data_IF_556357959011
#
_entry.id   IF_556357959011
#
_cell.length_a   1.000
_cell.length_b   1.000
_cell.length_c   1.000
_cell.angle_alpha   90.00
_cell.angle_beta   90.00
_cell.angle_gamma   90.00
#
_symmetry.space_group_name_H-M   'P 1'
#
loop_
_entity.id
_entity.type
_entity.pdbx_description
1 polymer ?
#
# COMPACT_ATOMS: atom_id res chain seq x y z
N UNK A 1 40.40 -0.41 -57.07
CA UNK A 1 38.94 0.20 -56.49
C UNK A 1 38.24 -0.97 -56.85
N UNK A 2 37.26 -1.55 -55.77
CA UNK A 2 36.12 -2.50 -55.83
C UNK A 2 36.24 -4.13 -54.89
N UNK A 3 37.32 -4.36 -54.54
CA UNK A 3 37.39 -6.08 -54.07
C UNK A 3 37.53 -5.16 -52.32
N UNK A 4 37.75 -4.18 -51.81
CA UNK A 4 37.50 -4.04 -50.61
C UNK A 4 36.17 -3.17 -49.72
N UNK A 5 35.16 -3.45 -50.31
CA UNK A 5 33.77 -3.11 -50.35
C UNK A 5 33.08 -4.58 -50.01
N UNK A 6 33.38 -5.29 -49.68
CA UNK A 6 33.00 -6.75 -49.21
C UNK A 6 33.14 -7.24 -48.03
N UNK A 7 34.43 -6.22 -47.71
CA UNK A 7 35.09 -6.40 -45.66
C UNK A 7 34.03 -5.11 -45.03
N UNK A 8 33.91 -4.57 -45.84
CA UNK A 8 33.08 -2.87 -44.93
C UNK A 8 31.14 -3.77 -44.85
N UNK A 9 30.86 -4.77 -45.61
CA UNK A 9 29.63 -5.01 -45.50
C UNK A 9 28.88 -6.44 -44.67
N UNK A 10 30.29 -6.98 -43.76
CA UNK A 10 30.04 -8.31 -42.57
C UNK A 10 29.82 -8.09 -41.54
N UNK A 11 30.90 -6.35 -41.50
CA UNK A 11 30.62 -5.49 -39.78
C UNK A 11 29.53 -4.98 -39.31
N UNK A 12 28.38 -4.75 -40.75
CA UNK A 12 27.27 -4.09 -40.52
C UNK A 12 25.96 -5.02 -40.43
N UNK A 13 26.53 -6.66 -39.88
CA UNK A 13 25.21 -7.50 -39.88
C UNK A 13 25.09 -7.95 -37.98
N UNK A 14 26.12 -7.22 -37.71
CA UNK A 14 26.23 -7.22 -35.98
C UNK A 14 25.40 -6.26 -35.01
N UNK A 15 24.32 -6.05 -35.70
CA UNK A 15 23.23 -5.08 -35.29
C UNK A 15 22.97 -6.55 -34.07
N UNK A 16 23.68 -6.46 -33.00
CA UNK A 16 22.55 -7.00 -31.69
C UNK A 16 21.53 -6.18 -31.65
N UNK A 17 20.30 -6.42 -31.46
CA UNK A 17 19.79 -5.54 -30.81
C UNK A 17 19.87 -5.35 -29.37
N UNK A 18 20.47 -4.29 -28.95
CA UNK A 18 20.38 -3.76 -27.29
C UNK A 18 18.95 -3.77 -27.07
N UNK A 19 18.71 -5.49 -26.83
CA UNK A 19 17.40 -5.48 -25.93
C UNK A 19 18.43 -5.18 -24.37
N UNK A 20 17.90 -3.66 -24.32
CA UNK A 20 17.96 -3.35 -22.81
C UNK A 20 17.24 -4.69 -22.09
N UNK A 21 17.96 -5.56 -21.81
CA UNK A 21 17.95 -5.92 -20.53
C UNK A 21 17.40 -5.79 -19.48
N UNK A 22 16.40 -5.18 -18.63
CA UNK A 22 16.14 -4.32 -17.82
C UNK A 22 16.76 -5.40 -16.39
N UNK A 23 18.09 -5.55 -16.14
CA UNK A 23 18.98 -6.55 -15.35
C UNK A 23 18.62 -5.71 -13.74
N UNK A 24 17.38 -6.24 -13.53
CA UNK A 24 17.08 -5.43 -11.99
C UNK A 24 18.45 -6.45 -11.41
N UNK A 25 19.88 -5.37 -11.31
CA UNK A 25 20.61 -5.73 -10.12
C UNK A 25 20.47 -4.65 -9.18
N UNK A 26 19.25 -4.57 -8.64
CA UNK A 26 18.81 -3.60 -7.46
C UNK A 26 18.54 -2.26 -8.05
N UNK A 27 16.87 -2.28 -8.13
CA UNK A 27 16.06 -1.24 -8.79
C UNK A 27 17.14 0.32 -9.11
N UNK A 28 17.56 0.25 -10.20
CA UNK A 28 18.08 1.67 -10.52
C UNK A 28 16.76 1.91 -11.52
N UNK A 29 16.52 3.30 -11.38
CA UNK A 29 15.39 3.99 -11.95
C UNK A 29 16.04 5.24 -13.07
N UNK A 30 16.33 5.22 -13.78
CA UNK A 30 16.31 6.11 -14.89
C UNK A 30 15.84 7.43 -15.12
N UNK A 31 15.95 8.32 -14.44
CA UNK A 31 15.27 9.56 -14.35
C UNK A 31 14.97 10.69 -16.10
N UNK A 32 16.09 10.62 -16.75
CA UNK A 32 16.59 11.70 -17.91
C UNK A 32 17.30 10.78 -18.28
N UNK A 33 17.95 11.35 -19.25
CA UNK A 33 19.16 10.48 -20.16
C UNK A 33 20.45 11.37 -19.57
N UNK A 34 21.16 9.98 -19.23
CA UNK A 34 22.57 10.17 -18.08
C UNK A 34 21.97 10.45 -16.78
N UNK A 35 20.92 10.28 -15.94
CA UNK A 35 20.54 10.47 -14.80
C UNK A 35 19.75 9.31 -14.52
N UNK A 36 20.89 8.34 -13.64
CA UNK A 36 19.85 7.43 -13.02
C UNK A 36 20.05 7.27 -11.93
N UNK A 37 18.80 6.80 -10.87
CA UNK A 37 19.09 7.05 -9.31
C UNK A 37 18.79 5.53 -9.31
N UNK A 38 20.00 5.05 -7.90
CA UNK A 38 19.42 3.49 -7.66
C UNK A 38 19.01 3.54 -6.73
N UNK A 39 17.96 2.73 -5.95
CA UNK A 39 17.07 2.45 -5.20
C UNK A 39 18.24 2.17 -4.03
N UNK A 40 18.21 2.81 -3.33
CA UNK A 40 19.30 2.86 -1.75
C UNK A 40 20.43 3.48 -1.79
N UNK A 41 20.66 4.58 -3.19
CA UNK A 41 21.58 5.85 -3.35
C UNK A 41 21.48 6.78 -2.19
N UNK A 42 22.81 7.30 -1.39
CA UNK A 42 22.74 7.92 -0.69
C UNK A 42 23.87 8.89 -1.33
N UNK A 43 23.86 9.84 -1.03
CA UNK A 43 24.71 11.07 -1.59
C UNK A 43 25.53 10.80 -0.36
N UNK A 44 27.04 11.72 -0.94
CA UNK A 44 28.76 11.41 -0.29
C UNK A 44 28.35 11.64 1.36
N UNK A 45 26.94 11.95 1.93
CA UNK A 45 26.97 12.22 3.06
C UNK A 45 25.85 11.38 3.86
N UNK A 46 25.16 10.36 3.50
CA UNK A 46 25.12 9.39 3.84
C UNK A 46 23.26 9.62 3.88
N UNK A 47 22.69 10.64 2.93
CA UNK A 47 21.49 10.85 2.89
C UNK A 47 21.05 10.56 1.78
N UNK A 48 19.44 10.20 2.05
CA UNK A 48 18.33 9.66 1.22
C UNK A 48 17.47 10.68 0.17
N UNK A 49 17.17 10.03 -0.99
CA UNK A 49 16.64 10.71 -1.56
C UNK A 49 14.73 11.04 -0.95
N UNK A 50 13.88 11.44 -1.10
CA UNK A 50 12.97 11.90 -0.33
C UNK A 50 11.85 12.22 -1.66
N UNK A 51 12.24 12.33 -2.91
CA UNK A 51 11.35 12.74 -4.38
C UNK A 51 11.56 14.49 -4.45
N UNK A 52 12.35 15.36 -3.88
CA UNK A 52 12.76 16.38 -3.73
C UNK A 52 13.62 16.74 -3.09
N UNK A 53 14.71 16.23 -2.33
CA UNK A 53 15.54 16.71 -1.39
C UNK A 53 16.16 15.74 -0.44
N UNK A 54 17.46 15.75 -0.42
CA UNK A 54 18.08 14.48 0.08
C UNK A 54 18.25 14.93 1.64
N UNK A 55 17.89 13.66 2.37
CA UNK A 55 17.05 13.47 3.77
C UNK A 55 17.60 12.77 4.78
N UNK A 56 18.61 13.68 5.49
CA UNK A 56 19.31 12.25 6.83
C UNK A 56 18.31 11.38 7.90
N UNK A 57 19.23 10.55 8.06
CA UNK A 57 18.57 9.77 8.81
C UNK A 57 17.31 9.74 9.78
N UNK A 58 17.65 10.96 10.56
CA UNK A 58 16.71 11.29 11.22
C UNK A 58 15.19 12.17 11.31
N UNK A 59 15.36 12.61 9.71
CA UNK A 59 14.10 13.25 8.67
C UNK A 59 13.50 11.61 9.00
N UNK A 60 14.09 11.07 8.33
CA UNK A 60 13.21 9.57 8.05
C UNK A 60 12.61 9.27 9.49
N UNK A 61 13.33 9.21 10.58
CA UNK A 61 12.67 8.59 11.88
C UNK A 61 11.57 9.46 12.28
N UNK A 62 11.49 10.32 11.99
CA UNK A 62 10.88 11.57 12.55
C UNK A 62 9.55 11.80 11.75
N UNK A 63 9.71 11.41 10.17
CA UNK A 63 8.58 11.88 9.21
C UNK A 63 7.78 10.01 8.85
N UNK A 64 8.49 9.11 9.23
CA UNK A 64 8.38 7.72 8.62
C UNK A 64 8.13 6.97 9.54
N UNK A 65 7.05 5.95 9.82
CA UNK A 65 7.28 4.39 10.35
C UNK A 65 7.86 3.65 9.82
N UNK A 66 8.06 2.07 10.34
CA UNK A 66 7.83 0.84 9.71
C UNK A 66 6.91 0.08 10.52
N UNK A 67 5.48 -0.15 9.88
CA UNK A 67 4.46 -0.55 10.37
C UNK A 67 3.71 -1.45 9.62
N UNK A 68 3.29 -2.39 9.83
CA UNK A 68 2.68 -3.57 8.98
C UNK A 68 3.48 -4.21 7.46
N UNK A 69 5.09 -3.66 7.79
CA UNK A 69 5.60 -4.64 6.82
C UNK A 69 6.11 -3.30 5.61
N UNK A 70 5.12 -2.09 6.07
CA UNK A 70 5.70 -1.07 4.87
C UNK A 70 6.10 0.00 5.59
N UNK A 71 6.50 0.96 4.86
CA UNK A 71 6.90 2.41 5.72
C UNK A 71 5.40 3.22 5.51
N UNK A 72 5.22 3.73 6.63
CA UNK A 72 4.08 4.70 6.55
C UNK A 72 4.56 6.05 6.95
N UNK A 73 3.97 6.69 6.45
CA UNK A 73 4.32 8.51 6.22
C UNK A 73 3.07 8.72 7.89
N UNK A 74 3.96 9.46 8.79
CA UNK A 74 3.33 9.30 9.94
C UNK A 74 1.47 10.27 9.96
N UNK A 75 1.39 11.02 9.55
CA UNK A 75 0.59 11.65 8.92
C UNK A 75 -0.69 11.12 8.47
N UNK A 76 -0.25 9.90 7.50
CA UNK A 76 -1.00 8.82 6.51
C UNK A 76 -1.14 7.56 7.44
N UNK A 77 -0.16 7.64 8.36
CA UNK A 77 -0.47 6.27 9.89
C UNK A 77 -1.99 6.80 10.70
N UNK A 78 -1.28 7.94 11.10
CA UNK A 78 -2.44 8.65 12.20
C UNK A 78 -3.80 8.23 11.55
N UNK A 79 -4.22 8.84 9.89
CA UNK A 79 -5.49 8.80 9.52
C UNK A 79 -5.62 7.13 9.35
N UNK A 80 -4.90 6.31 8.85
CA UNK A 80 -5.47 4.91 8.84
C UNK A 80 -5.92 4.54 10.56
N UNK A 81 -5.31 4.75 11.04
CA UNK A 81 -5.27 4.72 12.80
C UNK A 81 -6.88 4.77 12.91
N UNK A 82 -6.91 6.14 12.97
CA UNK A 82 -8.64 6.74 13.12
C UNK A 82 -9.77 5.95 11.85
N UNK A 83 -9.25 5.93 11.09
CA UNK A 83 -10.34 4.68 10.07
C UNK A 83 -10.68 3.42 10.90
N UNK A 84 -9.49 2.93 11.03
CA UNK A 84 -9.62 1.45 11.29
C UNK A 84 -10.96 1.62 13.03
N UNK A 85 -10.20 2.53 13.36
CA UNK A 85 -11.35 2.44 15.42
C UNK A 85 -12.59 2.80 14.86
N UNK A 86 -12.58 3.94 13.64
CA UNK A 86 -13.81 4.35 13.39
C UNK A 86 -14.91 3.16 12.92
N UNK A 87 -13.95 2.46 11.83
CA UNK A 87 -14.64 1.28 11.47
C UNK A 87 -15.18 0.08 12.49
N UNK A 88 -14.17 0.04 13.37
CA UNK A 88 -14.14 -1.43 14.59
C UNK A 88 -15.36 -0.16 15.52
N UNK A 89 -15.87 0.57 15.96
CA UNK A 89 -16.65 0.98 16.27
C UNK A 89 -17.94 1.32 15.68
N UNK A 90 -18.31 0.95 14.83
CA UNK A 90 -19.42 1.03 13.83
C UNK A 90 -19.52 -0.50 14.15
N UNK A 91 -18.52 -1.49 13.97
CA UNK A 91 -19.06 -2.59 14.10
C UNK A 91 -19.77 -3.01 15.07
N UNK A 92 -18.95 -2.38 16.21
CA UNK A 92 -19.88 -2.75 17.69
C UNK A 92 -21.13 -2.57 17.98
N UNK A 93 -21.23 -0.89 17.19
CA UNK A 93 -22.47 -0.15 17.39
C UNK A 93 -23.70 -1.28 16.60
N UNK A 94 -23.10 -1.81 15.17
CA UNK A 94 -24.24 -2.23 14.61
C UNK A 94 -24.12 -3.82 15.58
N UNK A 95 -23.16 -4.72 16.04
CA UNK A 95 -23.91 -5.74 17.15
C UNK A 95 -24.45 -5.10 18.45
N UNK A 96 -24.38 -4.18 18.62
CA UNK A 96 -25.44 -3.89 19.97
C UNK A 96 -26.51 -3.40 19.39
N UNK A 97 -27.15 -2.71 18.36
CA UNK A 97 -28.27 -2.94 17.78
C UNK A 97 -29.20 -3.96 18.08
N UNK A 98 -28.40 -5.17 17.15
CA UNK A 98 -28.72 -5.97 16.88
C UNK A 98 -29.05 -7.05 18.05
N UNK A 99 -28.11 -7.05 19.05
CA UNK A 99 -28.67 -7.52 20.41
C UNK A 99 -29.92 -6.67 20.81
N UNK A 100 -29.96 -5.66 21.17
CA UNK A 100 -31.43 -5.13 21.52
C UNK A 100 -32.44 -5.75 20.48
N UNK A 101 -32.43 -5.72 19.34
CA UNK A 101 -33.12 -6.06 18.73
C UNK A 101 -33.52 -7.12 19.05
N UNK A 102 -32.58 -8.23 18.83
CA UNK A 102 -33.37 -9.70 19.57
C UNK A 102 -34.09 -9.74 20.75
N UNK A 103 -33.21 -9.13 21.66
CA UNK A 103 -33.86 -8.56 22.85
C UNK A 103 -35.94 -8.44 23.19
N UNK A 104 -35.50 -7.04 22.32
CA UNK A 104 -37.16 -6.77 21.71
C UNK A 104 -38.13 -7.47 21.39
N UNK A 105 -37.41 -8.49 20.49
CA UNK A 105 -38.11 -9.54 19.94
C UNK A 105 -38.74 -10.51 20.45
N UNK A 106 -37.80 -11.34 21.57
CA UNK A 106 -38.14 -11.94 22.50
C UNK A 106 -38.71 -11.45 23.66
N UNK A 107 -38.80 -10.41 23.60
CA UNK A 107 -39.89 -9.93 25.00
C UNK A 107 -40.76 -9.99 24.61
N UNK A 108 -41.06 -9.19 23.36
CA UNK A 108 -42.80 -9.10 22.18
C UNK A 108 -43.07 -10.58 22.13
N UNK A 109 -42.34 -11.44 22.14
CA UNK A 109 -42.91 -13.17 21.55
C UNK A 109 -43.15 -13.65 23.10
N UNK A 110 -42.53 -13.19 24.19
CA UNK A 110 -43.35 -13.75 25.52
C UNK A 110 -44.38 -13.11 26.08
N UNK A 111 -44.58 -11.57 25.69
CA UNK A 111 -45.79 -10.93 26.21
C UNK A 111 -47.18 -11.18 24.90
N UNK A 112 -46.97 -11.89 23.69
CA UNK A 112 -47.81 -12.42 23.10
C UNK A 112 -48.29 -13.59 23.38
N UNK A 113 -47.20 -14.61 24.11
CA UNK A 113 -47.52 -15.84 24.92
C UNK A 113 -48.39 -15.60 26.32
N UNK A 114 -47.98 -14.89 26.87
CA UNK A 114 -48.37 -14.45 28.10
C UNK A 114 -49.86 -13.57 27.96
N UNK A 115 -50.50 -12.95 27.00
CA UNK A 115 -51.45 -12.52 26.12
C UNK A 115 -52.35 -13.74 25.96
N UNK A 116 -52.01 -14.75 25.47
CA UNK A 116 -52.87 -15.95 24.74
C UNK A 116 -53.11 -17.10 25.68
N UNK A 117 -52.16 -16.96 26.51
CA UNK A 117 -52.39 -18.06 27.99
C UNK A 117 -53.70 -17.32 28.45
N UNK A 118 -53.79 -16.11 28.81
CA UNK A 118 -54.49 -14.71 29.57
C UNK A 118 -55.78 -15.60 29.43
N UNK A 119 -55.87 -15.09 27.48
CA UNK A 119 -57.09 -15.27 27.10
C UNK A 119 -57.83 -16.87 27.14
N UNK A 120 -56.69 -17.69 27.42
CA UNK A 120 -57.28 -19.03 27.81
C UNK A 120 -58.49 -19.21 29.06
N UNK A 121 -57.54 -18.67 30.28
CA UNK A 121 -57.90 -18.55 31.22
C UNK A 121 -59.22 -17.82 32.02
N UNK A 122 -59.31 -17.05 30.90
CA UNK A 122 -60.81 -15.96 31.39
C UNK A 122 -61.53 -16.36 30.32
#
# INVERSE_FOLDING_TARGET
MKRFLIIASLLAGLALPLFNTAQATGASISLLPGVTLHLGDQDDRGRYWDGGRWRDRGWWKNNYRYDEGRWWRHAEWRRHEQMRRHHQWEKERRWHERERQREWRHHEKERRHHEKEWRRHH
#
